data_IF_250808110341
#
_entry.id   IF_250808110341
#
_cell.length_a   1.000
_cell.length_b   1.000
_cell.length_c   1.000
_cell.angle_alpha   90.00
_cell.angle_beta   90.00
_cell.angle_gamma   90.00
#
_symmetry.space_group_name_H-M   'P 1'
#
loop_
_entity.id
_entity.type
_entity.pdbx_description
1 polymer ?
#
# COMPACT_ATOMS: atom_id res chain seq x y z
N UNK A 1 -22.01 -3.13 28.61
CA UNK A 1 -22.32 -3.36 27.35
C UNK A 1 -21.91 -2.39 26.64
N UNK A 2 -22.33 -1.17 26.91
CA UNK A 2 -21.98 -0.13 26.30
C UNK A 2 -20.25 0.46 25.33
N UNK A 3 -19.31 -0.37 26.83
CA UNK A 3 -17.86 -0.49 26.55
C UNK A 3 -17.54 -1.07 25.65
N UNK A 4 -18.45 -2.70 25.77
CA UNK A 4 -18.42 -3.74 24.47
C UNK A 4 -19.01 -2.96 23.23
N UNK A 5 -19.61 -1.99 23.29
CA UNK A 5 -20.02 -1.67 21.82
C UNK A 5 -19.26 -0.80 21.39
N UNK A 6 -18.70 -0.01 22.01
CA UNK A 6 -17.44 1.29 21.83
C UNK A 6 -16.37 -0.17 20.99
N UNK A 7 -16.31 -0.78 22.00
CA UNK A 7 -14.52 -1.55 21.40
C UNK A 7 -15.09 -2.48 20.31
N UNK A 8 -16.27 -2.65 20.10
CA UNK A 8 -16.94 -3.10 18.69
C UNK A 8 -16.39 -2.38 17.49
N UNK A 9 -16.84 -1.03 17.59
CA UNK A 9 -17.15 -0.02 16.58
C UNK A 9 -15.89 0.42 16.41
N UNK A 10 -15.25 0.42 16.94
CA UNK A 10 -13.20 0.66 17.23
C UNK A 10 -12.76 -0.26 16.60
N UNK A 11 -12.85 -1.38 16.65
CA UNK A 11 -12.35 -2.49 16.68
C UNK A 11 -13.17 -2.96 15.02
N UNK A 12 -14.33 -2.35 14.08
CA UNK A 12 -14.80 -2.45 12.83
C UNK A 12 -14.22 -1.09 11.81
N UNK A 13 -13.99 0.04 12.51
CA UNK A 13 -13.23 1.26 12.10
C UNK A 13 -11.51 0.89 11.79
N UNK A 14 -11.02 0.16 12.35
CA UNK A 14 -10.00 -0.41 12.46
C UNK A 14 -9.54 -1.55 11.12
N UNK A 15 -10.49 -2.68 10.98
CA UNK A 15 -10.33 -3.35 10.10
C UNK A 15 -10.70 -2.41 8.87
N UNK A 16 -11.71 -1.59 8.85
CA UNK A 16 -11.98 -0.68 7.29
C UNK A 16 -10.69 0.02 7.11
N UNK A 17 -9.89 0.36 7.93
CA UNK A 17 -8.86 1.62 7.94
C UNK A 17 -7.22 0.23 7.45
N UNK A 18 -7.64 -0.74 7.90
CA UNK A 18 -6.27 -1.76 7.41
C UNK A 18 -6.95 -1.72 5.79
N UNK A 19 -8.19 -2.30 5.71
CA UNK A 19 -8.34 -3.01 4.25
C UNK A 19 -8.16 -1.38 3.36
N UNK A 20 -8.19 -0.25 3.68
CA UNK A 20 -8.14 1.08 2.86
C UNK A 20 -6.66 1.05 2.48
N UNK A 21 -5.80 0.87 3.74
CA UNK A 21 -4.34 0.94 3.50
C UNK A 21 -3.86 -0.54 2.22
N UNK A 22 -4.52 -1.55 2.23
CA UNK A 22 -4.32 -2.75 1.54
C UNK A 22 -4.57 -2.35 0.22
N UNK A 23 -6.00 -1.80 0.45
CA UNK A 23 -6.48 -1.32 -1.01
C UNK A 23 -5.98 0.05 -1.85
N UNK A 24 -5.00 1.06 -1.21
CA UNK A 24 -4.57 1.85 -1.29
C UNK A 24 -3.13 1.65 -1.71
N UNK A 25 -2.36 0.34 -1.27
CA UNK A 25 -1.37 0.18 -1.65
C UNK A 25 -1.23 -0.60 -3.35
N UNK A 26 -2.16 -1.31 -2.83
CA UNK A 26 -3.07 -2.12 -4.35
C UNK A 26 -2.91 -1.16 -5.87
N UNK A 27 -3.34 -0.23 -5.15
CA UNK A 27 -3.84 0.74 -6.20
C UNK A 27 -1.91 1.91 -6.79
N UNK A 28 -1.44 1.75 -5.85
CA UNK A 28 0.10 2.65 -5.81
C UNK A 28 0.90 1.89 -6.75
N UNK A 29 1.00 0.76 -6.08
CA UNK A 29 2.03 -0.54 -6.55
C UNK A 29 1.55 -0.98 -8.44
N UNK A 30 0.83 -0.88 -8.06
CA UNK A 30 -0.24 -1.43 -9.80
C UNK A 30 -0.11 -0.07 -10.93
N UNK A 31 -0.10 1.10 -10.16
CA UNK A 31 0.17 2.13 -10.76
C UNK A 31 1.52 2.66 -11.10
N UNK A 32 2.72 1.78 -10.20
CA UNK A 32 4.31 2.26 -10.18
C UNK A 32 4.25 0.84 -11.08
N UNK A 33 3.92 -0.08 -11.17
CA UNK A 33 3.95 -1.46 -11.79
C UNK A 33 3.76 -0.88 -13.40
N UNK A 34 2.64 -0.54 -13.80
CA UNK A 34 2.27 -0.29 -15.18
C UNK A 34 2.83 0.96 -15.62
N UNK A 35 3.40 1.61 -15.41
CA UNK A 35 4.08 3.08 -15.66
C UNK A 35 5.67 2.58 -15.78
N UNK A 36 6.48 1.44 -14.86
CA UNK A 36 7.55 1.11 -15.17
C UNK A 36 7.43 0.11 -16.45
N UNK A 37 6.85 -0.83 -16.33
CA UNK A 37 6.17 -1.43 -17.55
C UNK A 37 6.42 -0.93 -19.54
N UNK A 38 5.56 0.41 -19.50
CA UNK A 38 5.33 1.30 -20.46
C UNK A 38 6.61 2.11 -20.48
N UNK A 39 7.52 2.10 -19.97
CA UNK A 39 8.54 2.77 -19.72
C UNK A 39 9.85 2.11 -20.03
N UNK A 40 9.76 0.57 -19.59
CA UNK A 40 11.11 -0.49 -20.04
C UNK A 40 10.61 -0.80 -21.62
N UNK A 41 9.13 -0.64 -21.88
CA UNK A 41 9.07 -0.54 -23.57
C UNK A 41 9.24 0.05 -24.07
N UNK A 42 9.20 1.41 -23.37
CA UNK A 42 9.90 2.88 -24.69
C UNK A 42 11.16 3.10 -24.59
N UNK A 43 11.85 2.27 -23.73
CA UNK A 43 13.56 2.68 -23.21
C UNK A 43 14.58 1.22 -22.65
N UNK A 44 14.48 0.00 -23.53
CA UNK A 44 14.62 -0.98 -23.06
C UNK A 44 16.13 -1.52 -22.47
N UNK A 45 16.87 -0.10 -23.13
CA UNK A 45 18.33 0.09 -22.65
C UNK A 45 18.07 0.71 -21.25
N UNK A 46 17.25 1.19 -20.64
CA UNK A 46 17.01 1.79 -19.40
C UNK A 46 16.39 0.54 -18.28
N UNK A 47 16.52 -0.15 -19.16
CA UNK A 47 14.94 -1.10 -18.23
C UNK A 47 15.78 -1.82 -16.91
N UNK A 48 17.25 -1.83 -16.73
CA UNK A 48 17.57 -2.17 -15.33
C UNK A 48 17.60 -1.48 -14.37
N UNK A 49 17.97 -0.09 -14.85
CA UNK A 49 17.40 1.39 -13.58
C UNK A 49 16.29 1.38 -13.54
N UNK A 50 15.33 1.24 -14.36
CA UNK A 50 13.80 1.55 -14.09
C UNK A 50 13.13 0.35 -13.36
N UNK A 51 13.74 -0.57 -13.51
CA UNK A 51 13.08 -2.08 -12.64
C UNK A 51 13.51 -1.57 -11.26
N UNK A 52 14.92 -1.18 -11.08
CA UNK A 52 15.66 -0.89 -9.82
C UNK A 52 14.45 0.24 -9.01
N UNK A 53 14.28 1.39 -9.34
CA UNK A 53 13.63 2.40 -9.81
C UNK A 53 12.14 1.89 -9.04
N UNK A 54 11.75 1.28 -9.36
CA UNK A 54 9.98 0.65 -9.48
C UNK A 54 10.31 -0.12 -8.17
N UNK A 55 11.46 -0.63 -8.05
CA UNK A 55 11.45 -1.87 -6.77
C UNK A 55 11.31 -0.71 -5.71
N UNK A 56 12.36 0.21 -5.36
CA UNK A 56 12.25 1.14 -4.61
C UNK A 56 11.14 1.99 -4.34
N UNK A 57 10.71 2.02 -5.37
CA UNK A 57 8.93 2.94 -4.86
C UNK A 57 8.21 2.03 -4.68
N UNK A 58 8.27 0.68 -4.93
CA UNK A 58 6.59 -0.16 -4.23
C UNK A 58 6.93 -0.37 -2.86
N UNK A 59 8.52 -0.66 -2.30
CA UNK A 59 8.72 -0.70 -1.33
C UNK A 59 8.35 0.31 -0.75
N UNK A 60 8.86 1.32 -0.67
CA UNK A 60 8.27 2.74 -0.10
C UNK A 60 6.62 3.07 0.10
N UNK A 61 5.71 2.46 -0.92
CA UNK A 61 4.61 2.49 -0.83
C UNK A 61 4.34 1.44 0.11
N UNK A 62 4.62 0.37 0.06
CA UNK A 62 4.11 -0.86 1.05
C UNK A 62 4.68 -0.64 2.45
N UNK A 63 6.09 -0.21 2.57
CA UNK A 63 6.06 0.49 3.95
C UNK A 63 5.48 1.54 4.80
N UNK A 64 4.47 2.66 4.06
CA UNK A 64 4.03 3.16 4.23
C UNK A 64 2.52 2.54 4.54
N UNK A 65 2.21 1.38 3.92
CA UNK A 65 0.65 0.82 3.97
C UNK A 65 1.03 -0.14 5.43
N UNK A 66 1.66 -0.91 5.17
CA UNK A 66 2.45 -1.24 6.48
C UNK A 66 2.11 -1.04 8.05
N UNK A 67 2.86 0.53 8.06
CA UNK A 67 2.44 1.28 8.87
C UNK A 67 0.81 1.80 9.54
N UNK A 68 0.23 2.15 8.02
CA UNK A 68 -0.91 2.50 7.89
C UNK A 68 -1.82 0.93 8.55
N UNK A 69 -1.48 -0.02 8.31
CA UNK A 69 -2.52 -1.15 9.00
C UNK A 69 -1.88 -1.43 10.33
N UNK A 70 -0.72 -1.60 10.82
CA UNK A 70 0.00 -1.57 12.39
C UNK A 70 -0.87 -0.52 13.22
N UNK A 71 -0.76 1.14 12.42
CA UNK A 71 -2.00 1.80 13.39
C UNK A 71 -2.82 2.14 14.05
N UNK A 72 -3.61 1.10 12.88
CA UNK A 72 -4.92 0.99 12.41
C UNK A 72 -5.50 -0.30 13.84
N UNK A 73 -4.90 -1.15 13.44
CA UNK A 73 -4.60 -2.62 14.35
C UNK A 73 -4.32 -2.03 16.10
N UNK A 74 -3.81 -1.04 16.04
CA UNK A 74 -3.03 -0.78 17.92
C UNK A 74 -3.87 0.13 18.14
N UNK A 75 -5.16 0.93 17.64
CA UNK A 75 -6.24 1.66 18.55
C UNK A 75 -7.33 1.11 17.85
#
# INVERSE_FOLDING_TARGET
MLLEVQTMDFGAFATIGAGLSAIGAGIGIGKIGSSALESMARQPEHSGMIQTNMFIAAALVEGVALFGVVVALLK
#
